data_IF_657229695168
#
_entry.id   IF_657229695168
#
_cell.length_a   1.000
_cell.length_b   1.000
_cell.length_c   1.000
_cell.angle_alpha   90.00
_cell.angle_beta   90.00
_cell.angle_gamma   90.00
#
_symmetry.space_group_name_H-M   'P 1'
#
loop_
_entity.id
_entity.type
_entity.pdbx_description
1 polymer ?
#
# COMPACT_ATOMS: atom_id res chain seq x y z
N UNK A 1 1.63 2.51 -13.09
CA UNK A 1 3.13 2.26 -12.97
C UNK A 1 3.00 0.99 -12.70
N UNK A 2 3.64 -0.02 -13.07
CA UNK A 2 3.64 -1.25 -12.54
C UNK A 2 5.07 -1.18 -11.90
N UNK A 3 5.23 -1.40 -10.82
CA UNK A 3 6.25 -1.78 -9.54
C UNK A 3 7.02 -2.89 -9.95
N UNK A 4 7.98 -2.78 -11.06
CA UNK A 4 8.73 -3.85 -11.68
C UNK A 4 9.76 -4.11 -10.87
N UNK A 5 9.81 -5.17 -9.45
CA UNK A 5 10.23 -5.36 -8.61
C UNK A 5 11.73 -6.08 -8.90
N UNK A 6 12.16 -6.25 -10.09
CA UNK A 6 12.91 -7.01 -10.69
C UNK A 6 13.99 -5.62 -10.92
N UNK A 7 13.27 -4.62 -11.35
CA UNK A 7 14.66 -3.41 -11.93
C UNK A 7 15.16 -2.99 -10.63
N UNK A 8 14.69 -2.62 -9.26
CA UNK A 8 14.75 -1.73 -8.37
C UNK A 8 16.11 -2.52 -7.72
N UNK A 9 15.80 -4.06 -7.49
CA UNK A 9 16.68 -4.64 -7.05
C UNK A 9 18.11 -5.24 -8.10
N UNK A 10 18.17 -4.98 -9.34
CA UNK A 10 19.15 -4.80 -10.03
C UNK A 10 19.59 -3.44 -9.89
N UNK A 11 19.03 -2.67 -9.87
CA UNK A 11 19.32 -1.10 -9.19
C UNK A 11 20.73 -1.26 -8.23
N UNK A 12 19.78 -1.75 -7.14
CA UNK A 12 20.49 -1.96 -6.03
C UNK A 12 21.42 -2.92 -5.63
N UNK A 13 21.42 -4.03 -6.30
CA UNK A 13 23.00 -4.81 -6.71
C UNK A 13 24.22 -4.07 -7.39
N UNK A 14 23.57 -3.18 -8.20
CA UNK A 14 24.84 -2.87 -9.27
C UNK A 14 25.29 -1.58 -8.41
N UNK A 15 24.44 -0.84 -7.94
CA UNK A 15 24.62 0.12 -6.65
C UNK A 15 25.48 -0.26 -5.97
N UNK A 16 24.99 -1.60 -4.86
CA UNK A 16 26.17 -1.80 -3.84
C UNK A 16 27.31 -2.16 -4.29
N UNK A 17 27.27 -3.36 -5.51
CA UNK A 17 28.67 -3.79 -6.49
C UNK A 17 29.61 -2.24 -6.98
N UNK A 18 29.32 -1.44 -7.28
CA UNK A 18 29.41 0.09 -7.62
C UNK A 18 30.16 0.48 -6.03
N UNK A 19 29.68 0.62 -5.73
CA UNK A 19 30.23 1.58 -4.28
C UNK A 19 31.29 0.40 -3.39
N UNK A 20 31.30 -0.62 -3.28
CA UNK A 20 32.14 -1.64 -3.11
C UNK A 20 33.39 -1.44 -4.41
N UNK A 21 33.69 -1.31 -5.38
CA UNK A 21 34.26 -1.50 -6.29
C UNK A 21 35.04 -0.14 -6.02
N UNK A 22 34.32 1.25 -5.52
CA UNK A 22 35.12 2.21 -5.44
C UNK A 22 35.69 2.72 -3.94
N UNK A 23 35.76 1.24 -3.26
CA UNK A 23 36.06 1.57 -2.02
C UNK A 23 35.28 2.35 -0.70
N UNK A 24 33.98 2.43 -0.66
CA UNK A 24 33.12 3.22 -0.36
C UNK A 24 33.23 1.85 1.70
N UNK A 25 33.20 2.68 2.65
CA UNK A 25 33.13 1.84 4.00
C UNK A 25 32.08 1.43 3.94
N UNK A 26 32.00 -0.01 4.86
CA UNK A 26 30.90 -0.79 4.36
C UNK A 26 29.84 -0.37 5.55
N UNK A 27 30.22 0.62 6.72
CA UNK A 27 29.22 1.07 7.73
C UNK A 27 28.21 1.96 6.68
N UNK A 28 28.79 2.73 5.41
CA UNK A 28 28.00 3.32 4.48
C UNK A 28 27.10 2.70 3.77
N UNK A 29 27.46 1.39 3.22
CA UNK A 29 26.84 0.66 2.17
C UNK A 29 25.72 -0.28 3.37
N UNK A 30 25.96 -0.42 4.76
CA UNK A 30 24.96 -1.47 5.65
C UNK A 30 23.60 -0.23 5.85
N UNK A 31 24.35 1.21 6.02
CA UNK A 31 22.97 1.86 6.26
C UNK A 31 22.10 1.83 5.05
N UNK A 32 22.49 2.22 3.72
CA UNK A 32 21.75 1.94 2.47
C UNK A 32 20.83 1.02 2.32
N UNK A 33 21.91 -0.26 2.42
CA UNK A 33 21.12 -1.97 2.40
C UNK A 33 20.21 -1.63 3.73
N UNK A 34 19.89 -1.74 4.94
CA UNK A 34 19.29 -1.21 6.01
C UNK A 34 18.06 -0.52 5.55
N UNK A 35 18.12 0.48 5.16
CA UNK A 35 17.18 2.25 4.54
C UNK A 35 16.50 1.29 3.90
N UNK A 36 17.05 0.39 2.66
CA UNK A 36 16.09 -0.08 1.75
C UNK A 36 15.27 -1.03 2.01
N UNK A 37 16.10 -1.98 3.00
CA UNK A 37 15.14 -2.98 3.54
C UNK A 37 13.99 -2.91 4.20
N UNK A 38 14.40 -1.40 5.38
CA UNK A 38 12.96 -0.78 5.27
C UNK A 38 11.51 -0.55 5.04
N UNK A 39 12.01 0.14 3.54
CA UNK A 39 11.53 0.59 2.60
C UNK A 39 10.75 -0.62 1.88
N UNK A 40 11.13 -1.67 1.71
CA UNK A 40 11.15 -2.78 1.02
C UNK A 40 9.38 -3.84 2.32
N UNK A 41 9.85 -3.87 3.39
CA UNK A 41 9.18 -4.30 4.12
C UNK A 41 7.73 -3.60 4.44
N UNK A 42 7.73 -2.18 4.84
CA UNK A 42 6.92 -1.44 4.77
C UNK A 42 6.12 -1.71 3.67
N UNK A 43 6.84 -1.45 2.43
CA UNK A 43 5.77 -1.63 0.71
C UNK A 43 4.62 -3.30 0.98
N UNK A 44 5.31 -3.75 1.63
CA UNK A 44 4.81 -5.65 1.67
C UNK A 44 3.91 -5.39 2.98
N UNK A 45 3.75 -4.75 3.58
CA UNK A 45 3.23 -4.72 5.12
C UNK A 45 1.70 -3.60 4.29
N UNK A 46 2.14 -2.60 3.68
CA UNK A 46 1.40 -1.90 3.15
C UNK A 46 0.56 -2.42 1.89
N UNK A 47 0.98 -3.19 1.15
CA UNK A 47 0.17 -4.06 0.05
C UNK A 47 -0.67 -4.93 0.45
N UNK A 48 0.14 -5.81 1.90
CA UNK A 48 -0.63 -7.06 2.50
C UNK A 48 -1.79 -5.99 3.24
N UNK A 49 -1.86 -5.23 4.18
CA UNK A 49 -2.92 -4.38 4.51
C UNK A 49 -3.73 -3.89 3.86
N UNK A 50 -3.60 -3.51 2.64
CA UNK A 50 -4.37 -2.97 1.26
C UNK A 50 -4.91 -3.95 0.86
N UNK A 51 -4.82 -5.49 0.61
CA UNK A 51 -4.99 -6.68 0.21
C UNK A 51 -6.16 -7.03 1.20
N UNK A 52 -6.23 -7.25 2.31
CA UNK A 52 -6.50 -7.41 3.56
C UNK A 52 -7.96 -6.94 3.73
N UNK A 53 -7.57 -5.32 3.68
CA UNK A 53 -8.77 -4.44 3.80
C UNK A 53 -9.60 -4.72 2.42
N UNK A 54 -9.48 -4.32 1.04
CA UNK A 54 -10.08 -4.77 -0.01
C UNK A 54 -10.69 -6.35 -0.23
N UNK A 55 -9.64 -7.59 0.14
CA UNK A 55 -10.66 -8.90 0.84
C UNK A 55 -11.51 -9.00 1.41
N UNK A 56 -11.43 -8.04 2.77
CA UNK A 56 -12.46 -8.32 3.61
C UNK A 56 -13.50 -7.17 3.41
N UNK A 57 -13.56 -5.67 3.33
CA UNK A 57 -14.20 -5.09 3.13
C UNK A 57 -14.55 -4.73 1.65
N UNK A 58 -14.27 -5.18 0.62
CA UNK A 58 -14.47 -5.39 -0.80
C UNK A 58 -15.55 -6.05 -0.74
N UNK A 59 -14.98 -7.31 -0.84
CA UNK A 59 -16.39 -8.58 -1.09
C UNK A 59 -17.68 -8.50 -0.63
N UNK A 60 -17.43 -8.31 0.72
CA UNK A 60 -18.16 -8.15 2.26
C UNK A 60 -19.47 -7.36 2.29
N UNK A 61 -18.65 -6.14 2.11
CA UNK A 61 -19.30 -4.90 2.39
C UNK A 61 -19.97 -4.26 0.76
N UNK A 62 -19.33 -4.95 -0.53
CA UNK A 62 -20.47 -4.54 -2.29
C UNK A 62 -21.86 -5.56 -1.55
N UNK A 63 -21.64 -6.15 -1.29
CA UNK A 63 -23.18 -7.11 -1.36
C UNK A 63 -24.28 -6.15 -0.56
N UNK A 64 -23.55 -5.57 0.35
CA UNK A 64 -24.86 -5.15 1.74
C UNK A 64 -24.92 -3.11 1.04
N UNK A 65 -26.34 -3.27 0.46
CA UNK A 65 -26.87 -1.87 0.27
C UNK A 65 -27.96 -1.81 1.04
N UNK A 66 -27.59 -0.40 1.87
CA UNK A 66 -28.83 0.20 2.38
C UNK A 66 -30.01 1.20 1.58
N UNK A 67 -30.67 0.51 1.58
CA UNK A 67 -31.93 1.33 0.71
C UNK A 67 -32.70 1.93 1.72
N UNK A 68 -32.98 3.36 1.19
CA UNK A 68 -33.40 4.39 2.14
C UNK A 68 -34.55 4.87 0.95
N UNK A 69 -35.49 5.41 1.14
CA UNK A 69 -36.63 5.61 0.88
C UNK A 69 -37.04 7.06 1.20
N UNK A 70 -36.92 8.29 0.50
CA UNK A 70 -36.93 9.47 1.04
C UNK A 70 -37.85 10.07 0.15
N UNK A 71 -39.19 10.87 0.02
CA UNK A 71 -40.04 11.31 -0.35
C UNK A 71 -40.28 11.16 -2.34
N UNK A 72 -40.34 9.41 -1.94
CA UNK A 72 -40.90 8.40 -2.83
C UNK A 72 -39.63 8.28 -3.53
N UNK A 73 -38.42 8.73 -3.49
CA UNK A 73 -37.53 8.58 -4.53
C UNK A 73 -36.53 7.62 -3.72
N UNK A 74 -36.56 6.41 -4.33
CA UNK A 74 -35.39 5.23 -4.24
C UNK A 74 -33.91 5.86 -3.75
N UNK A 75 -33.04 6.00 -2.75
CA UNK A 75 -31.58 5.62 -3.21
C UNK A 75 -31.46 4.35 -2.12
N UNK A 76 -29.85 4.02 -2.92
CA UNK A 76 -29.46 2.95 -2.65
C UNK A 76 -28.02 3.56 -2.58
N UNK A 77 -27.50 3.06 -1.21
CA UNK A 77 -25.71 3.40 -0.79
C UNK A 77 -25.49 1.84 -0.35
N UNK A 78 -24.36 2.08 -0.67
CA UNK A 78 -23.37 1.21 -0.51
C UNK A 78 -22.43 1.17 0.98
N UNK A 79 -22.74 0.25 1.92
CA UNK A 79 -22.22 0.07 2.87
C UNK A 79 -20.39 0.35 2.87
N UNK A 80 -20.16 -0.02 1.64
CA UNK A 80 -18.46 0.19 0.93
C UNK A 80 -17.81 1.78 1.16
N UNK A 81 -18.78 2.33 0.30
CA UNK A 81 -18.97 4.05 0.79
C UNK A 81 -19.16 4.51 1.95
N UNK A 82 -19.66 4.23 2.55
CA UNK A 82 -20.50 5.26 3.96
C UNK A 82 -18.57 4.39 4.93
N UNK A 83 -18.35 3.57 4.75
CA UNK A 83 -17.34 2.83 5.42
C UNK A 83 -16.27 3.64 5.37
N UNK A 84 -16.04 3.87 3.56
CA UNK A 84 -14.45 4.54 3.57
C UNK A 84 -14.50 5.84 3.54
N UNK A 85 -15.62 6.49 3.72
CA UNK A 85 -16.23 7.94 3.99
C UNK A 85 -15.40 8.54 5.79
N UNK A 86 -15.99 6.79 6.54
CA UNK A 86 -15.56 7.53 7.58
C UNK A 86 -14.24 7.00 8.07
N UNK A 87 -13.45 6.53 7.57
CA UNK A 87 -12.04 6.03 7.46
C UNK A 87 -11.34 7.31 7.18
N UNK A 88 -11.88 7.69 6.00
CA UNK A 88 -11.44 9.49 5.02
C UNK A 88 -11.27 10.06 6.01
N UNK A 89 -12.52 10.27 7.17
CA UNK A 89 -13.07 11.72 7.92
C UNK A 89 -11.63 11.01 8.99
N UNK A 90 -11.52 9.61 9.17
CA UNK A 90 -11.17 9.89 10.73
C UNK A 90 -9.52 9.48 10.92
N UNK A 91 -8.67 9.19 9.48
CA UNK A 91 -7.76 9.11 9.65
C UNK A 91 -7.46 10.47 8.46
N UNK A 92 -7.89 11.27 8.49
CA UNK A 92 -7.21 12.91 8.06
C UNK A 92 -6.40 12.45 6.92
N UNK A 93 -7.00 12.04 5.97
CA UNK A 93 -6.13 12.16 4.53
C UNK A 93 -6.76 13.48 3.82
#
# INVERSE_FOLDING_TARGET
>A
MRFDSERWFTILIVGVVGATLLGIPDSIISIFINGWMYLFIGAIFSYVAGNIVEGFSGDYLKGIFLNFEILGHHFSLSVFFITVAILSFWLRL
#
